data_IF_736546671731
#
_entry.id   IF_736546671731
#
_cell.length_a   1.000
_cell.length_b   1.000
_cell.length_c   1.000
_cell.angle_alpha   90.00
_cell.angle_beta   90.00
_cell.angle_gamma   90.00
#
_symmetry.space_group_name_H-M   'P 1'
#
loop_
_entity.id
_entity.type
_entity.pdbx_description
1 polymer ?
#
# COMPACT_ATOMS: atom_id res chain seq x y z
N UNK A 1 -5.63 9.34 6.14
CA UNK A 1 -5.17 10.44 4.97
C UNK A 1 -5.19 9.54 3.89
N UNK A 2 -4.88 10.47 2.81
CA UNK A 2 -5.28 10.67 1.85
C UNK A 2 -4.44 10.96 0.38
N UNK A 3 -4.07 10.26 -0.74
CA UNK A 3 -3.27 10.10 -1.77
C UNK A 3 -3.47 9.84 -3.04
N UNK A 4 -2.76 10.18 -3.81
CA UNK A 4 -3.42 9.79 -5.75
C UNK A 4 -2.70 8.96 -6.11
N UNK A 5 -2.96 8.19 -6.67
CA UNK A 5 -2.25 7.17 -7.57
C UNK A 5 -1.66 7.70 -8.77
N UNK A 6 -0.46 7.41 -8.68
CA UNK A 6 0.90 8.44 -9.97
C UNK A 6 1.21 7.30 -10.73
N UNK A 7 1.27 5.67 -10.43
CA UNK A 7 1.60 4.44 -11.09
C UNK A 7 0.69 3.53 -10.82
N UNK A 8 0.55 2.49 -12.33
CA UNK A 8 -0.07 1.44 -12.14
C UNK A 8 1.03 0.60 -12.46
N UNK A 9 0.94 -0.68 -12.68
CA UNK A 9 1.97 -1.43 -12.81
C UNK A 9 3.60 -1.28 -12.91
N UNK A 10 3.74 -0.69 -11.37
CA UNK A 10 5.47 -0.47 -11.22
C UNK A 10 6.04 -1.95 -11.02
N UNK A 11 7.31 -1.93 -11.65
CA UNK A 11 8.33 -2.45 -11.02
C UNK A 11 9.27 -1.42 -10.24
N UNK A 12 9.25 -1.97 -8.63
CA UNK A 12 10.15 -1.30 -7.87
C UNK A 12 10.96 -2.47 -7.25
N UNK A 13 12.30 -1.99 -6.72
CA UNK A 13 13.12 -2.21 -6.13
C UNK A 13 13.64 -2.18 -4.73
N UNK A 14 12.94 -2.74 -3.86
CA UNK A 14 12.74 -2.49 -2.52
C UNK A 14 14.60 -2.98 -1.51
N UNK A 15 15.19 -2.53 -0.87
CA UNK A 15 16.42 -2.85 -0.39
C UNK A 15 15.94 -3.32 0.88
N UNK A 16 16.47 -4.48 1.46
CA UNK A 16 16.16 -5.12 2.45
C UNK A 16 17.25 -5.42 3.41
N UNK A 17 18.21 -4.10 2.84
CA UNK A 17 19.79 -4.20 4.52
C UNK A 17 20.69 -5.35 3.87
N UNK A 18 21.41 -5.92 5.07
CA UNK A 18 22.13 -7.21 4.52
C UNK A 18 21.37 -7.81 3.70
N UNK A 19 20.19 -8.69 3.45
CA UNK A 19 19.56 -9.45 2.78
C UNK A 19 19.28 -9.36 1.38
N UNK A 20 20.30 -7.96 1.07
CA UNK A 20 19.90 -8.02 -0.29
C UNK A 20 18.52 -6.82 -0.78
N UNK A 21 18.35 -6.93 -2.41
CA UNK A 21 17.49 -6.67 -2.89
C UNK A 21 16.55 -6.76 -3.38
N UNK A 22 15.18 -6.63 -3.13
CA UNK A 22 13.91 -7.71 -4.31
C UNK A 22 13.36 -6.64 -5.14
N UNK A 23 12.80 -7.58 -6.06
CA UNK A 23 11.99 -6.84 -7.30
C UNK A 23 10.60 -7.38 -6.92
N UNK A 24 9.75 -6.38 -6.73
CA UNK A 24 8.30 -6.97 -7.43
C UNK A 24 8.02 -5.80 -8.66
N UNK A 25 7.01 -6.43 -9.21
CA UNK A 25 6.15 -5.84 -10.49
C UNK A 25 5.04 -5.72 -10.14
N UNK A 26 4.05 -5.16 -11.28
CA UNK A 26 2.77 -4.76 -11.28
C UNK A 26 2.17 -4.36 -9.76
N UNK A 27 3.16 -3.46 -9.25
CA UNK A 27 2.68 -2.65 -7.74
C UNK A 27 2.21 -1.50 -7.96
N UNK A 28 0.86 -0.49 -7.35
CA UNK A 28 0.72 0.72 -6.94
C UNK A 28 1.21 1.26 -7.10
N UNK A 29 1.78 2.53 -7.24
CA UNK A 29 2.53 4.34 -6.45
C UNK A 29 1.37 4.78 -6.31
N UNK A 30 1.25 5.49 -4.97
CA UNK A 30 0.90 6.70 -4.92
C UNK A 30 1.25 7.68 -4.09
N UNK A 31 1.34 8.88 -4.48
CA UNK A 31 2.19 9.82 -4.30
C UNK A 31 1.62 10.90 -2.79
N UNK A 32 2.10 10.80 -2.42
CA UNK A 32 1.95 11.69 -0.79
C UNK A 32 2.33 13.69 -1.25
N UNK A 33 1.23 14.53 -1.28
CA UNK A 33 1.32 15.81 -1.59
C UNK A 33 2.25 16.39 -0.69
N UNK A 34 2.84 17.23 -1.27
CA UNK A 34 3.65 18.51 -0.68
C UNK A 34 3.12 18.98 0.71
N UNK A 35 2.84 19.36 2.01
CA UNK A 35 2.27 20.28 2.35
C UNK A 35 0.91 19.88 2.69
N UNK A 36 0.44 18.92 2.89
CA UNK A 36 -0.39 18.24 3.11
C UNK A 36 0.28 17.03 4.64
N UNK A 37 -0.88 16.40 5.08
CA UNK A 37 -0.50 15.47 5.91
C UNK A 37 -0.30 14.11 5.13
N UNK A 38 1.35 13.50 5.13
CA UNK A 38 1.46 12.16 5.08
C UNK A 38 1.05 11.24 4.37
N UNK A 39 0.10 10.44 3.28
CA UNK A 39 -0.44 9.34 3.20
C UNK A 39 -0.06 8.34 4.47
N UNK A 40 1.14 7.90 4.27
CA UNK A 40 1.85 6.78 5.01
C UNK A 40 2.71 7.34 5.96
N UNK A 41 2.92 6.52 7.02
CA UNK A 41 4.50 6.75 7.46
C UNK A 41 4.74 5.47 7.84
N UNK A 42 6.32 5.40 7.99
CA UNK A 42 6.77 4.49 9.30
C UNK A 42 5.43 3.65 10.20
N UNK A 43 5.38 2.25 10.05
CA UNK A 43 4.66 1.87 11.05
C UNK A 43 2.87 1.10 10.43
N UNK A 44 3.10 1.88 9.17
CA UNK A 44 1.50 2.05 8.76
C UNK A 44 1.37 0.34 7.67
N UNK A 45 2.59 -0.24 7.27
CA UNK A 45 3.28 -1.41 6.76
C UNK A 45 1.99 -2.58 7.32
N UNK A 46 1.39 -3.20 6.37
CA UNK A 46 0.05 -4.01 6.29
C UNK A 46 -1.22 -3.48 6.47
N UNK A 47 -1.12 -2.45 6.39
CA UNK A 47 -2.27 -1.18 6.01
C UNK A 47 -3.10 -1.84 5.09
N UNK A 48 -4.46 -2.16 4.73
CA UNK A 48 -5.41 -1.75 3.64
C UNK A 48 -5.84 -0.63 3.36
N UNK A 49 -5.66 -0.18 1.89
CA UNK A 49 -5.61 1.19 1.27
C UNK A 49 -6.94 0.68 0.43
N UNK A 50 -7.81 1.98 0.62
CA UNK A 50 -9.21 1.45 0.33
C UNK A 50 -9.12 3.49 -1.28
N UNK A 51 -9.81 3.17 -1.85
CA UNK A 51 -10.32 4.07 -2.51
C UNK A 51 -11.49 4.96 -2.10
N UNK A 52 -12.13 6.22 -3.03
CA UNK A 52 -12.99 6.97 -2.21
C UNK A 52 -14.49 6.41 -2.16
N UNK A 53 -14.73 5.44 -3.03
CA UNK A 53 -15.68 4.29 -3.39
C UNK A 53 -15.41 3.55 -1.98
N UNK A 54 -14.75 3.44 -1.17
CA UNK A 54 -14.63 1.85 -0.34
C UNK A 54 -14.86 0.75 -0.85
N UNK A 55 -13.52 0.44 -2.14
CA UNK A 55 -13.56 -0.56 -2.62
C UNK A 55 -11.29 -0.79 -2.16
N UNK A 56 -11.78 -1.98 -1.37
CA UNK A 56 -9.78 -2.05 -1.20
C UNK A 56 -9.45 -2.41 -2.09
N UNK A 57 -7.74 -1.85 -2.23
CA UNK A 57 -7.38 -1.69 -3.71
C UNK A 57 -5.69 -2.55 -3.24
N UNK A 58 -5.50 -2.29 -2.09
CA UNK A 58 -4.29 -3.09 -2.43
C UNK A 58 -3.87 -2.82 -0.62
N UNK A 59 -2.94 -3.66 -0.47
CA UNK A 59 -1.88 -4.22 0.79
C UNK A 59 -0.73 -2.76 0.78
N UNK A 60 -0.70 -1.96 1.73
CA UNK A 60 0.88 -0.86 2.30
C UNK A 60 1.45 -2.10 2.50
N UNK A 61 3.31 -2.10 1.46
CA UNK A 61 4.09 -2.58 1.90
C UNK A 61 5.32 -1.75 2.27
N UNK A 62 5.53 -0.83 1.33
CA UNK A 62 6.77 -0.05 1.34
C UNK A 62 6.49 1.25 1.00
N UNK A 63 7.46 2.19 1.23
CA UNK A 63 7.71 3.72 1.24
C UNK A 63 8.48 4.74 1.18
N UNK A 64 8.49 6.08 0.85
CA UNK A 64 9.46 7.00 1.74
C UNK A 64 8.19 8.17 1.95
N UNK A 65 8.86 9.02 2.90
CA UNK A 65 8.71 9.93 3.78
C UNK A 65 8.61 11.15 2.94
N UNK A 66 7.65 12.08 3.14
CA UNK A 66 8.08 13.40 2.21
C UNK A 66 8.95 14.01 2.98
N UNK A 67 9.73 15.04 2.03
CA UNK A 67 10.76 15.65 2.39
C UNK A 67 10.35 17.17 2.19
N UNK A 68 10.93 18.31 2.39
CA UNK A 68 10.74 19.63 1.89
C UNK A 68 10.75 20.19 0.88
N UNK A 69 11.25 19.60 -0.07
CA UNK A 69 11.43 18.95 -1.76
C UNK A 69 10.95 18.30 -2.44
N UNK A 70 10.86 17.14 -2.05
CA UNK A 70 10.09 15.73 -2.37
C UNK A 70 8.90 15.05 -2.24
N UNK A 71 8.14 14.84 -2.87
CA UNK A 71 6.63 14.22 -2.25
C UNK A 71 7.08 13.07 -2.00
N UNK A 72 6.57 12.58 -0.76
CA UNK A 72 6.82 10.60 -0.40
C UNK A 72 5.88 10.05 -1.15
N UNK A 73 6.00 8.71 -1.07
CA UNK A 73 5.81 7.61 -2.06
C UNK A 73 5.58 6.44 -1.34
N UNK A 74 4.26 6.11 -1.72
CA UNK A 74 3.70 4.70 -1.30
C UNK A 74 3.54 3.53 -2.41
N UNK A 75 4.03 2.46 -1.74
CA UNK A 75 4.35 1.23 -2.54
C UNK A 75 2.98 0.11 -2.35
N UNK A 76 2.27 0.07 -2.70
CA UNK A 76 0.74 -0.85 -2.89
C UNK A 76 0.70 -2.43 -3.01
N UNK A 77 0.60 -3.34 -2.89
CA UNK A 77 0.61 -4.56 -3.70
C UNK A 77 -1.06 -4.77 -3.89
N UNK A 78 -1.47 -4.79 -5.05
CA UNK A 78 -2.85 -4.92 -5.54
C UNK A 78 -3.42 -6.06 -4.58
N UNK A 79 -4.48 -5.92 -4.21
CA UNK A 79 -5.31 -6.59 -3.01
C UNK A 79 -5.60 -7.94 -3.74
N UNK A 80 -6.07 -8.12 -5.11
CA UNK A 80 -6.41 -9.56 -5.93
C UNK A 80 -5.01 -10.48 -5.71
N UNK A 81 -3.59 -9.33 -6.11
CA UNK A 81 -2.34 -10.46 -5.97
C UNK A 81 -2.54 -11.24 -4.68
N UNK A 82 -2.39 -10.22 -3.74
CA UNK A 82 -2.65 -10.61 -2.25
C UNK A 82 -3.68 -11.94 -2.06
N UNK A 83 -4.72 -11.96 -2.28
CA UNK A 83 -5.67 -12.41 -2.03
C UNK A 83 -5.64 -14.32 -2.36
N UNK A 84 -5.32 -14.11 -4.04
CA UNK A 84 -4.97 -14.65 -4.69
C UNK A 84 -3.57 -15.78 -4.26
N UNK A 85 -2.92 -14.92 -4.00
CA UNK A 85 -1.59 -15.87 -3.69
C UNK A 85 -1.38 -16.61 -2.27
N UNK A 86 -2.13 -15.94 -0.89
CA UNK A 86 -2.39 -16.46 0.04
C UNK A 86 -3.42 -17.12 0.31
N UNK A 87 -4.39 -17.25 -0.48
CA UNK A 87 -6.02 -18.03 -0.50
C UNK A 87 -6.60 -17.16 0.58
N UNK A 88 -6.47 -16.06 0.75
CA UNK A 88 -7.37 -15.30 1.51
C UNK A 88 -9.09 -14.63 0.58
N UNK A 89 -9.46 -14.64 1.44
CA UNK A 89 -10.75 -13.97 1.12
C UNK A 89 -11.08 -12.28 1.75
N UNK A 90 -11.48 -11.42 1.25
CA UNK A 90 -11.62 -10.01 2.47
C UNK A 90 -13.02 -10.14 2.99
N UNK A 91 -13.46 -10.33 4.40
CA UNK A 91 -14.15 -10.28 5.00
C UNK A 91 -14.78 -8.91 5.15
N UNK A 92 -16.21 -8.62 4.58
CA UNK A 92 -16.61 -7.62 4.68
C UNK A 92 -16.84 -6.91 6.37
N UNK A 93 -16.83 -5.72 6.68
CA UNK A 93 -17.10 -5.30 8.13
C UNK A 93 -18.43 -5.81 8.64
N UNK A 94 -18.33 -6.05 9.60
CA UNK A 94 -19.67 -6.82 10.27
C UNK A 94 -20.08 -8.23 10.07
N UNK A 95 -19.67 -8.67 8.93
CA UNK A 95 -19.60 -10.13 8.55
C UNK A 95 -18.59 -11.13 9.08
N UNK A 96 -18.06 -11.10 10.00
CA UNK A 96 -17.36 -11.90 11.06
C UNK A 96 -18.58 -12.70 12.01
N UNK A 97 -18.55 -13.44 11.34
CA UNK A 97 -19.08 -14.53 12.51
C UNK A 97 -18.87 -14.13 13.63
N UNK A 98 -19.69 -13.24 14.59
CA UNK A 98 -19.65 -13.57 16.19
C UNK A 98 -19.99 -15.29 16.47
N UNK A 99 -18.98 -15.91 16.66
CA UNK A 99 -19.04 -16.93 17.59
C UNK A 99 -19.19 -16.82 19.08
N UNK A 100 -20.39 -17.04 19.56
CA UNK A 100 -20.89 -16.68 20.91
C UNK A 100 -21.00 -18.19 21.10
#
# INVERSE_FOLDING_TARGET
>A
TKGSIQGLYATVQVNYGEAGNAVFTDQVIISQPLGQDDFSRGGDSGSLVYDDQNACIGLLFAGSESTARDPGTTIITPIDVVMKELHLELIAPGTFAHDV
#
